data_IF_593904252975
#
_entry.id   IF_593904252975
#
_cell.length_a   1.000
_cell.length_b   1.000
_cell.length_c   1.000
_cell.angle_alpha   90.00
_cell.angle_beta   90.00
_cell.angle_gamma   90.00
#
_symmetry.space_group_name_H-M   'P 1'
#
loop_
_entity.id
_entity.type
_entity.pdbx_description
1 polymer ?
#
# COMPACT_ATOMS: atom_id res chain seq x y z
N UNK A 1 -73.88 -5.96 49.66
CA UNK A 1 -73.32 -5.34 48.63
C UNK A 1 -72.29 -4.54 48.98
N UNK A 2 -70.65 -5.05 48.38
CA UNK A 2 -69.47 -4.78 48.30
C UNK A 2 -69.10 -4.09 47.30
N UNK A 3 -68.71 -2.60 47.55
CA UNK A 3 -68.24 -1.51 46.50
C UNK A 3 -66.79 -1.89 46.15
N UNK A 4 -66.48 -2.55 44.87
CA UNK A 4 -64.86 -2.08 44.21
C UNK A 4 -64.91 -1.09 43.50
N UNK A 5 -63.94 -0.21 44.21
CA UNK A 5 -63.31 0.84 43.50
C UNK A 5 -61.87 0.42 42.60
N UNK A 6 -62.14 0.31 40.86
CA UNK A 6 -61.00 0.33 40.55
C UNK A 6 -59.96 1.16 40.23
N UNK A 7 -59.27 1.25 40.44
CA UNK A 7 -57.88 2.33 40.26
C UNK A 7 -57.43 2.22 38.96
N UNK A 8 -57.31 2.71 38.33
CA UNK A 8 -56.83 3.14 36.85
C UNK A 8 -55.30 3.52 37.12
N UNK A 9 -54.16 2.95 36.95
CA UNK A 9 -53.07 3.44 36.94
C UNK A 9 -52.90 3.41 35.32
N UNK A 10 -52.32 4.81 34.94
CA UNK A 10 -51.75 5.52 33.58
C UNK A 10 -50.27 4.98 34.18
N UNK A 11 -49.77 4.20 33.02
CA UNK A 11 -48.52 4.24 32.78
C UNK A 11 -48.44 4.98 31.43
N UNK A 12 -47.38 6.22 31.57
CA UNK A 12 -46.85 7.22 31.02
C UNK A 12 -45.66 6.47 30.59
N UNK A 13 -45.50 6.09 29.14
CA UNK A 13 -44.33 5.52 28.70
C UNK A 13 -43.71 6.86 27.95
N UNK A 14 -42.65 7.51 28.53
CA UNK A 14 -41.51 8.53 28.27
C UNK A 14 -40.38 7.61 26.89
N UNK A 15 -41.28 8.15 25.37
CA UNK A 15 -40.45 7.75 24.61
C UNK A 15 -39.14 8.48 24.48
N UNK A 16 -38.23 8.08 24.85
CA UNK A 16 -36.69 9.01 24.69
C UNK A 16 -36.40 8.84 23.17
N UNK A 17 -36.57 9.39 21.80
CA UNK A 17 -36.18 9.27 21.04
C UNK A 17 -34.68 10.02 21.19
N UNK A 18 -33.54 9.08 21.45
CA UNK A 18 -32.61 9.50 20.60
C UNK A 18 -32.44 9.44 19.09
N UNK A 19 -32.19 10.52 18.98
CA UNK A 19 -31.47 11.16 17.88
C UNK A 19 -30.18 11.31 17.94
N UNK A 20 -29.60 9.74 17.03
CA UNK A 20 -28.25 9.85 17.08
C UNK A 20 -27.46 11.21 16.29
N UNK A 21 -27.30 12.19 16.50
CA UNK A 21 -26.55 12.99 15.93
C UNK A 21 -25.31 12.45 15.17
N UNK A 22 -25.47 11.79 13.92
CA UNK A 22 -24.48 11.12 13.29
C UNK A 22 -23.49 12.89 12.43
N UNK A 23 -22.58 13.40 13.22
CA UNK A 23 -21.53 14.12 12.71
C UNK A 23 -20.99 13.32 11.84
N UNK A 24 -21.79 13.84 10.97
CA UNK A 24 -20.12 13.68 9.47
C UNK A 24 -19.45 14.44 9.69
N UNK A 25 -18.44 13.12 10.24
CA UNK A 25 -16.93 14.07 10.18
C UNK A 25 -16.42 14.18 8.49
N UNK A 26 -16.44 15.25 8.35
CA UNK A 26 -15.94 15.61 7.20
C UNK A 26 -14.41 14.97 6.96
N UNK A 27 -14.29 14.12 6.32
CA UNK A 27 -12.77 13.14 6.14
C UNK A 27 -12.16 14.66 5.49
N UNK A 28 -11.56 15.35 5.95
CA UNK A 28 -10.53 16.65 5.86
C UNK A 28 -9.38 15.26 5.30
N UNK A 29 -8.96 15.49 3.93
CA UNK A 29 -7.37 15.28 3.82
C UNK A 29 -6.50 16.08 4.35
N UNK A 30 -5.90 15.67 4.91
CA UNK A 30 -4.71 15.76 5.79
C UNK A 30 -3.22 15.79 4.41
N UNK A 31 -2.75 16.91 4.47
CA UNK A 31 -1.76 17.08 3.79
C UNK A 31 -0.08 15.87 4.28
N UNK A 32 0.14 14.77 3.62
CA UNK A 32 1.10 14.16 4.41
C UNK A 32 3.02 14.48 4.09
N UNK A 33 3.43 14.18 4.90
CA UNK A 33 4.59 14.75 5.09
C UNK A 33 5.67 13.73 5.74
N UNK A 34 7.08 13.70 5.52
CA UNK A 34 7.45 12.74 6.37
C UNK A 34 7.84 13.22 7.79
N UNK A 35 7.79 12.42 8.79
CA UNK A 35 8.07 11.86 10.08
C UNK A 35 9.10 12.80 10.64
N UNK A 36 9.53 13.29 11.74
CA UNK A 36 10.67 14.08 12.41
C UNK A 36 12.04 13.20 12.14
N UNK A 37 11.53 11.75 12.87
CA UNK A 37 12.56 11.01 12.67
C UNK A 37 13.30 10.65 11.24
N UNK A 38 12.25 10.72 9.98
CA UNK A 38 12.45 10.67 8.87
C UNK A 38 12.57 9.00 8.43
N UNK A 39 11.71 8.33 9.29
CA UNK A 39 10.94 6.83 8.77
C UNK A 39 9.71 6.37 8.06
N UNK A 40 9.05 7.67 8.64
CA UNK A 40 7.55 7.16 8.31
C UNK A 40 7.16 8.44 7.78
N UNK A 41 5.66 8.02 7.39
CA UNK A 41 5.23 9.01 6.90
C UNK A 41 3.57 9.78 7.77
N UNK A 42 3.36 10.89 7.73
CA UNK A 42 2.51 11.33 8.97
C UNK A 42 1.80 12.39 8.06
N UNK A 43 0.63 12.84 8.93
CA UNK A 43 -0.28 13.92 8.02
C UNK A 43 0.56 15.69 8.41
N UNK A 44 -0.12 16.49 8.26
CA UNK A 44 0.53 17.50 8.75
C UNK A 44 0.54 17.86 10.02
N UNK A 45 -0.46 17.44 10.52
CA UNK A 45 -1.03 17.77 12.43
C UNK A 45 -0.36 16.76 13.01
N UNK A 46 0.92 15.64 12.67
CA UNK A 46 1.91 14.86 13.15
C UNK A 46 0.95 13.33 13.51
N UNK A 47 -0.33 13.18 12.91
CA UNK A 47 -0.96 11.71 13.09
C UNK A 47 0.04 10.93 12.12
N UNK A 48 0.38 9.14 12.84
CA UNK A 48 0.53 8.29 11.80
C UNK A 48 -0.42 7.88 10.73
N UNK A 49 0.47 8.00 9.75
CA UNK A 49 0.05 7.62 8.68
C UNK A 49 0.50 6.44 7.84
N UNK A 50 0.16 5.24 8.40
CA UNK A 50 0.20 3.80 8.02
C UNK A 50 -0.32 3.74 5.99
N UNK A 51 0.87 3.66 5.30
CA UNK A 51 0.88 3.10 3.87
C UNK A 51 -0.09 2.13 4.02
N UNK A 52 -1.15 1.49 3.61
CA UNK A 52 -1.41 0.57 2.99
C UNK A 52 -2.23 0.51 1.56
N UNK A 53 -1.44 0.72 0.54
CA UNK A 53 -1.88 0.44 -0.55
C UNK A 53 -2.30 -1.08 -1.76
N UNK A 54 -3.53 -0.49 -2.85
CA UNK A 54 -3.57 -1.26 -3.81
C UNK A 54 -3.20 -0.87 -5.22
N UNK A 55 -3.50 -1.87 -5.51
CA UNK A 55 -2.65 -1.78 -6.97
C UNK A 55 -3.58 -1.65 -8.19
N UNK A 56 -4.03 -0.89 -8.81
CA UNK A 56 -4.84 -0.34 -9.48
C UNK A 56 -4.44 0.11 -10.88
N UNK A 57 -3.37 -0.46 -11.77
CA UNK A 57 -2.69 0.03 -12.56
C UNK A 57 -3.29 0.68 -13.59
N UNK A 58 -4.41 0.20 -14.33
CA UNK A 58 -5.44 0.22 -15.51
C UNK A 58 -6.83 0.90 -15.32
N UNK A 59 -6.89 1.30 -13.94
CA UNK A 59 -8.30 1.76 -13.27
C UNK A 59 -9.11 3.07 -14.17
N UNK A 60 -8.18 4.02 -14.54
CA UNK A 60 -8.57 5.66 -15.28
C UNK A 60 -8.88 4.44 -16.79
N UNK A 61 -8.11 3.73 -17.39
CA UNK A 61 -8.02 3.36 -18.87
C UNK A 61 -9.23 2.08 -18.86
N UNK A 62 -9.08 1.43 -17.87
CA UNK A 62 -10.57 -0.02 -17.70
C UNK A 62 -11.86 0.34 -17.44
N UNK A 63 -12.02 1.51 -16.42
CA UNK A 63 -13.39 1.08 -15.82
C UNK A 63 -14.06 2.14 -16.13
N UNK A 64 -15.87 1.75 -16.05
CA UNK A 64 -16.43 3.43 -16.21
C UNK A 64 -16.90 3.55 -14.85
N UNK A 65 -17.57 4.85 -14.48
CA UNK A 65 -17.68 5.20 -13.36
C UNK A 65 -17.91 4.82 -12.04
N UNK A 66 -19.09 3.64 -12.68
CA UNK A 66 -19.81 2.71 -11.63
C UNK A 66 -18.60 1.56 -11.03
N UNK A 67 -18.20 1.43 -12.09
CA UNK A 67 -17.22 0.20 -12.25
C UNK A 67 -16.22 0.78 -11.14
N UNK A 68 -15.36 2.00 -11.54
CA UNK A 68 -14.81 2.80 -10.00
C UNK A 68 -15.18 3.36 -8.97
N UNK A 69 -16.87 3.26 -8.70
CA UNK A 69 -16.76 3.22 -7.61
C UNK A 69 -16.70 2.41 -6.77
N UNK A 70 -17.46 0.93 -6.97
CA UNK A 70 -17.46 -0.60 -7.09
C UNK A 70 -15.94 -0.57 -6.03
N UNK A 71 -15.13 -0.46 -7.09
CA UNK A 71 -13.78 -0.48 -6.84
C UNK A 71 -13.03 -0.22 -5.47
N UNK A 72 -13.60 1.24 -5.76
CA UNK A 72 -12.71 1.92 -4.46
C UNK A 72 -13.78 2.14 -3.24
N UNK A 73 -15.02 1.70 -3.48
CA UNK A 73 -15.37 1.79 -2.07
C UNK A 73 -15.35 0.15 -1.61
N UNK A 74 -14.48 -0.94 -2.18
CA UNK A 74 -14.69 -2.07 -1.84
C UNK A 74 -13.31 -1.82 -1.30
N UNK A 75 -12.31 -1.11 -1.78
CA UNK A 75 -10.65 -0.93 -1.12
C UNK A 75 -11.17 0.06 -0.05
N UNK A 76 -11.77 0.70 0.23
CA UNK A 76 -12.14 1.75 1.57
C UNK A 76 -12.76 0.89 2.74
N UNK A 77 -13.53 -0.20 2.67
CA UNK A 77 -13.98 -1.12 3.15
C UNK A 77 -13.40 -2.17 3.73
N UNK A 78 -12.18 -2.69 2.58
CA UNK A 78 -10.84 -3.36 3.10
C UNK A 78 -9.73 -2.65 4.25
N UNK A 79 -10.05 -1.21 4.46
CA UNK A 79 -8.98 -0.67 5.40
C UNK A 79 -8.02 0.07 4.03
N UNK A 80 -7.68 0.21 2.89
CA UNK A 80 -6.56 0.02 1.98
C UNK A 80 -7.17 2.36 2.29
N UNK A 81 -5.96 2.90 2.18
CA UNK A 81 -5.60 4.23 1.93
C UNK A 81 -5.00 4.97 1.28
N UNK A 82 -4.71 4.04 0.13
CA UNK A 82 -3.83 4.79 -1.28
C UNK A 82 -3.86 3.74 -2.30
N UNK A 83 -4.44 4.21 -3.58
CA UNK A 83 -4.64 3.22 -4.91
C UNK A 83 -3.50 3.70 -5.56
N UNK A 84 -2.31 2.73 -5.95
CA UNK A 84 -1.49 3.32 -6.82
C UNK A 84 -2.34 3.00 -8.19
N UNK A 85 -1.93 3.77 -9.57
CA UNK A 85 -2.65 3.76 -10.78
C UNK A 85 -1.49 4.67 -11.78
N UNK A 86 -1.59 4.47 -13.09
CA UNK A 86 -1.16 4.54 -14.08
C UNK A 86 -2.16 5.38 -14.62
N UNK A 87 -1.76 7.26 -15.20
CA UNK A 87 -2.40 7.52 -15.75
C UNK A 87 -2.04 7.51 -17.17
N UNK A 88 -0.73 7.77 -17.99
CA UNK A 88 -0.44 7.15 -19.34
C UNK A 88 0.13 5.65 -19.02
N UNK A 89 -0.47 4.71 -19.42
CA UNK A 89 0.02 3.33 -19.27
C UNK A 89 0.86 2.93 -20.57
N UNK A 90 -0.05 3.70 -21.53
CA UNK A 90 0.69 3.94 -23.07
C UNK A 90 0.37 5.66 -23.74
N UNK A 91 1.16 5.58 -24.64
CA UNK A 91 0.59 7.11 -25.14
C UNK A 91 -0.33 6.67 -26.10
N UNK A 92 -1.27 5.95 -26.43
CA UNK A 92 -2.43 5.34 -27.15
C UNK A 92 -3.18 5.43 -26.66
N UNK A 93 -3.23 5.91 -24.84
CA UNK A 93 -4.27 5.47 -23.81
C UNK A 93 -5.32 5.58 -23.73
N UNK A 94 -6.71 4.92 -23.51
CA UNK A 94 -8.06 5.59 -23.66
C UNK A 94 -8.48 5.11 -22.51
N UNK A 95 -10.05 6.39 -22.74
CA UNK A 95 -10.47 5.81 -20.91
C UNK A 95 -11.52 4.39 -21.41
N UNK A 96 -12.60 4.31 -20.36
CA UNK A 96 -13.74 3.75 -20.93
C UNK A 96 -14.65 3.66 -21.89
N UNK A 97 -14.60 4.77 -22.07
CA UNK A 97 -15.57 5.14 -22.72
C UNK A 97 -15.07 5.62 -24.34
N UNK A 98 -13.92 5.85 -24.94
CA UNK A 98 -12.83 5.76 -25.90
C UNK A 98 -12.03 7.20 -25.98
N UNK A 99 -12.39 8.00 -25.33
CA UNK A 99 -11.70 9.38 -24.87
C UNK A 99 -10.17 9.18 -24.75
N UNK A 100 -9.68 9.40 -26.08
CA UNK A 100 -7.98 9.98 -26.06
C UNK A 100 -7.41 10.69 -24.93
N UNK A 101 -6.67 10.09 -24.08
CA UNK A 101 -5.41 11.03 -23.30
C UNK A 101 -4.61 11.98 -24.38
N UNK A 102 -4.55 12.07 -24.89
CA UNK A 102 -2.86 12.98 -25.91
C UNK A 102 -3.59 13.15 -27.43
N UNK A 103 -3.13 13.74 -27.95
CA UNK A 103 -2.78 14.21 -29.25
C UNK A 103 -1.77 13.81 -29.92
N UNK A 104 -2.09 13.04 -31.12
CA UNK A 104 -1.07 12.56 -31.56
C UNK A 104 -0.15 11.62 -30.81
N UNK A 105 -0.38 10.59 -29.69
CA UNK A 105 0.22 10.21 -28.58
C UNK A 105 1.46 10.60 -27.95
N UNK A 106 1.46 12.20 -27.98
CA UNK A 106 2.60 13.66 -27.42
C UNK A 106 2.03 14.17 -26.24
N UNK A 107 2.52 13.15 -24.98
CA UNK A 107 2.64 13.69 -23.87
C UNK A 107 2.59 15.40 -23.55
N UNK A 108 3.65 15.87 -24.33
CA UNK A 108 3.20 17.38 -24.46
C UNK A 108 2.19 17.94 -24.68
N UNK A 109 1.34 17.23 -25.36
CA UNK A 109 -0.25 17.58 -25.85
C UNK A 109 -1.27 17.04 -25.15
N UNK A 110 -1.78 17.10 -24.01
CA UNK A 110 -2.86 16.78 -23.49
C UNK A 110 -3.91 16.66 -24.00
N UNK A 111 -5.17 15.87 -24.47
CA UNK A 111 -6.25 16.20 -25.04
C UNK A 111 -7.61 16.57 -24.42
N UNK A 112 -7.56 17.50 -24.71
CA UNK A 112 -8.65 18.11 -23.66
C UNK A 112 -9.96 19.07 -24.12
N UNK A 113 -11.30 18.68 -23.26
CA UNK A 113 -11.89 19.46 -24.24
C UNK A 113 -12.74 20.68 -23.03
N UNK A 114 -13.53 21.50 -23.70
CA UNK A 114 -14.19 22.98 -22.61
C UNK A 114 -14.83 22.06 -21.95
N UNK A 115 -15.20 22.54 -20.72
CA UNK A 115 -16.04 21.80 -19.89
C UNK A 115 -15.65 20.54 -19.11
N UNK A 116 -17.03 19.98 -18.71
CA UNK A 116 -16.47 18.41 -17.76
C UNK A 116 -17.94 17.75 -17.56
N UNK A 117 -18.82 17.98 -18.77
CA UNK A 117 -20.14 17.29 -18.46
C UNK A 117 -20.38 16.00 -19.22
N UNK A 118 -20.53 15.22 -18.21
CA UNK A 118 -20.70 13.30 -18.41
C UNK A 118 -21.81 13.19 -19.88
N UNK A 119 -22.83 14.01 -19.93
CA UNK A 119 -24.02 13.97 -20.14
C UNK A 119 -23.55 14.31 -22.01
N UNK A 120 -22.29 15.06 -22.50
CA UNK A 120 -22.36 15.50 -23.23
C UNK A 120 -20.72 15.18 -23.84
N UNK A 121 -20.81 14.21 -24.42
CA UNK A 121 -19.70 13.88 -25.75
C UNK A 121 -18.43 15.21 -25.95
N UNK A 122 -19.24 16.36 -26.32
CA UNK A 122 -18.31 17.15 -26.70
C UNK A 122 -17.44 17.79 -25.41
N UNK A 123 -18.20 17.95 -24.43
CA UNK A 123 -17.03 18.20 -22.95
C UNK A 123 -16.57 17.59 -22.43
N UNK A 124 -16.65 16.11 -22.38
CA UNK A 124 -16.21 15.04 -21.55
C UNK A 124 -14.68 14.23 -22.02
N UNK A 125 -14.01 14.36 -21.83
CA UNK A 125 -13.00 13.83 -22.23
C UNK A 125 -11.98 12.80 -21.28
N UNK A 126 -11.14 12.73 -21.95
CA UNK A 126 -9.83 11.44 -20.71
C UNK A 126 -9.76 12.26 -19.86
N UNK A 127 -9.04 13.24 -19.51
CA UNK A 127 -9.06 13.85 -18.26
C UNK A 127 -10.02 14.47 -17.53
N UNK A 128 -11.11 14.33 -17.56
CA UNK A 128 -12.31 14.75 -17.10
C UNK A 128 -12.58 13.26 -16.19
N UNK A 129 -12.47 12.78 -16.71
CA UNK A 129 -12.46 10.81 -16.43
C UNK A 129 -11.82 10.49 -15.01
N UNK A 130 -10.38 11.11 -14.86
CA UNK A 130 -9.43 11.05 -14.39
C UNK A 130 -9.74 11.93 -12.92
N UNK A 131 -10.17 13.33 -13.33
CA UNK A 131 -10.51 14.04 -12.19
C UNK A 131 -11.44 13.42 -11.41
N UNK A 132 -12.74 13.23 -11.90
CA UNK A 132 -13.92 12.62 -11.30
C UNK A 132 -13.58 10.93 -10.52
N UNK A 133 -12.63 10.39 -11.01
CA UNK A 133 -11.86 9.19 -10.53
C UNK A 133 -11.28 9.97 -8.87
N UNK A 134 -10.09 10.76 -9.21
CA UNK A 134 -9.68 11.37 -8.16
C UNK A 134 -10.66 11.83 -6.99
N UNK A 135 -11.49 12.61 -7.59
CA UNK A 135 -12.59 13.60 -6.87
C UNK A 135 -13.47 12.14 -5.94
N UNK A 136 -13.88 10.91 -6.40
CA UNK A 136 -14.77 10.21 -6.08
C UNK A 136 -13.40 9.35 -4.73
N UNK A 137 -12.38 9.44 -5.18
CA UNK A 137 -11.47 8.16 -4.46
C UNK A 137 -11.42 9.64 -2.92
N UNK A 138 -11.58 10.51 -2.96
CA UNK A 138 -11.02 11.51 -2.16
C UNK A 138 -12.64 11.54 -1.14
N UNK A 139 -13.37 11.50 -1.96
CA UNK A 139 -14.82 11.15 -1.31
C UNK A 139 -14.67 9.62 -0.11
N UNK A 140 -14.44 8.94 -0.67
CA UNK A 140 -14.11 7.64 0.14
C UNK A 140 -12.96 7.73 1.11
N UNK A 141 -11.93 8.87 1.06
CA UNK A 141 -11.11 8.88 1.97
C UNK A 141 -9.84 8.50 1.77
N UNK A 142 -9.42 7.99 0.41
CA UNK A 142 -8.42 6.92 -0.38
C UNK A 142 -7.15 8.17 -1.25
N UNK A 143 -6.34 8.27 -0.99
CA UNK A 143 -4.76 8.85 -1.70
C UNK A 143 -4.95 7.82 -2.81
N UNK A 144 -4.24 8.86 -4.00
CA UNK A 144 -4.10 8.61 -5.89
C UNK A 144 -2.89 8.24 -5.31
N UNK A 145 -1.98 7.50 -5.89
CA UNK A 145 -0.69 7.20 -6.10
C UNK A 145 -0.40 7.22 -7.57
N UNK A 146 0.08 8.34 -7.98
CA UNK A 146 0.10 8.82 -9.75
C UNK A 146 1.21 8.24 -10.21
N UNK A 147 1.40 7.56 -11.30
CA UNK A 147 2.32 7.37 -12.38
C UNK A 147 1.98 8.01 -13.14
N UNK A 148 3.05 9.53 -13.37
CA UNK A 148 2.19 10.08 -14.24
C UNK A 148 2.36 9.88 -15.62
N UNK A 149 3.68 9.03 -16.34
CA UNK A 149 4.17 7.88 -17.73
C UNK A 149 4.55 6.69 -17.23
N UNK A 150 3.98 6.00 -17.82
CA UNK A 150 5.11 4.54 -17.58
C UNK A 150 6.24 4.76 -18.28
N UNK A 151 6.90 3.67 -17.14
CA UNK A 151 8.33 3.68 -17.68
C UNK A 151 8.60 3.03 -19.00
N UNK A 152 8.51 2.42 -19.54
CA UNK A 152 8.68 1.42 -21.10
C UNK A 152 8.17 2.57 -21.97
N UNK A 153 7.33 3.52 -22.30
CA UNK A 153 7.49 4.46 -23.00
C UNK A 153 8.63 5.69 -22.90
N UNK A 154 9.45 6.04 -21.91
CA UNK A 154 10.58 6.61 -21.87
C UNK A 154 11.46 5.55 -22.22
N UNK A 155 11.34 4.36 -22.07
CA UNK A 155 12.49 3.92 -22.19
C UNK A 155 12.75 3.27 -24.07
N UNK A 156 11.33 3.66 -24.37
CA UNK A 156 11.16 3.40 -25.46
C UNK A 156 11.56 4.71 -26.43
N UNK A 157 12.22 5.56 -25.96
CA UNK A 157 12.41 7.00 -26.37
C UNK A 157 11.38 8.03 -27.01
N UNK A 158 10.24 7.53 -26.70
CA UNK A 158 9.26 8.51 -27.64
C UNK A 158 8.64 9.40 -26.35
N UNK A 159 9.62 10.05 -24.94
CA UNK A 159 9.34 10.93 -24.29
C UNK A 159 10.62 11.72 -24.30
N UNK A 160 11.13 12.97 -24.51
CA UNK A 160 12.16 13.49 -24.63
C UNK A 160 12.15 14.40 -23.71
N UNK A 161 12.98 15.26 -23.13
CA UNK A 161 13.12 15.97 -21.71
C UNK A 161 11.98 17.18 -22.23
N UNK A 162 12.04 17.27 -23.67
CA UNK A 162 11.32 18.71 -23.19
C UNK A 162 9.60 18.62 -23.29
N UNK A 163 9.28 17.46 -23.89
CA UNK A 163 8.15 16.87 -23.58
C UNK A 163 7.95 16.10 -22.21
N UNK A 164 8.86 15.77 -21.87
CA UNK A 164 8.56 15.34 -20.06
C UNK A 164 8.59 16.61 -19.03
N UNK A 165 9.18 17.60 -19.09
CA UNK A 165 9.07 19.10 -18.68
C UNK A 165 7.67 19.80 -18.59
N UNK A 166 7.24 19.77 -20.46
CA UNK A 166 6.14 20.09 -20.69
C UNK A 166 4.95 19.64 -19.75
N UNK A 167 4.77 18.08 -19.75
CA UNK A 167 3.64 17.34 -19.64
C UNK A 167 3.79 17.63 -17.93
N UNK A 168 4.92 17.03 -17.60
CA UNK A 168 4.44 16.88 -15.64
C UNK A 168 4.46 18.58 -15.57
N UNK A 169 4.65 19.46 -15.89
CA UNK A 169 4.39 20.77 -15.60
C UNK A 169 2.65 21.11 -15.51
N UNK A 170 2.11 20.47 -16.83
CA UNK A 170 0.61 20.77 -16.72
C UNK A 170 0.04 19.71 -15.55
N UNK A 171 0.41 18.29 -15.85
CA UNK A 171 -0.51 17.72 -15.02
C UNK A 171 -0.57 17.93 -13.56
N UNK A 172 0.58 18.49 -13.03
CA UNK A 172 0.85 19.03 -11.77
C UNK A 172 0.51 19.98 -11.65
N UNK A 173 0.53 21.11 -12.41
CA UNK A 173 -0.59 22.37 -12.14
C UNK A 173 -1.99 21.17 -11.99
N UNK A 174 -2.52 20.70 -13.10
CA UNK A 174 -3.76 20.21 -12.79
C UNK A 174 -4.01 19.37 -11.75
N UNK A 175 -3.65 18.78 -10.65
CA UNK A 175 -3.88 18.29 -9.25
C UNK A 175 -3.35 18.99 -8.64
N UNK A 176 -2.28 20.25 -8.21
CA UNK A 176 -2.00 20.53 -7.13
C UNK A 176 -2.59 20.67 -5.84
N UNK A 177 -3.83 21.56 -6.27
CA UNK A 177 -5.08 21.95 -5.49
C UNK A 177 -5.69 20.43 -4.76
N UNK A 178 -5.67 19.31 -5.95
CA UNK A 178 -6.17 17.56 -5.11
C UNK A 178 -5.72 17.17 -3.65
N UNK A 179 -6.42 17.34 -2.85
CA UNK A 179 -6.33 17.32 -1.54
C UNK A 179 -5.47 15.37 -1.53
N UNK A 180 -5.38 14.86 -2.01
CA UNK A 180 -5.54 13.09 -1.89
C UNK A 180 -4.15 12.76 -3.32
N UNK A 181 -3.35 12.98 -3.64
CA UNK A 181 -2.31 12.88 -4.71
C UNK A 181 -1.10 12.56 -3.76
N UNK A 182 -0.59 11.23 -4.20
CA UNK A 182 1.08 11.06 -4.11
C UNK A 182 1.42 10.65 -5.65
N UNK A 183 2.73 11.47 -5.76
CA UNK A 183 3.30 11.12 -7.00
C UNK A 183 4.01 10.54 -7.53
N UNK A 184 4.30 9.28 -7.99
CA UNK A 184 4.98 8.15 -8.36
C UNK A 184 5.82 8.26 -9.29
N UNK A 185 6.95 8.81 -9.86
CA UNK A 185 8.05 9.00 -10.83
C UNK A 185 8.07 7.64 -11.72
N UNK A 186 8.53 7.49 -12.40
CA UNK A 186 8.90 5.86 -12.96
C UNK A 186 8.03 5.10 -13.12
N UNK A 187 7.86 3.99 -12.45
CA UNK A 187 7.15 2.92 -13.49
C UNK A 187 7.75 1.84 -14.03
N UNK A 188 7.66 0.82 -12.86
CA UNK A 188 8.64 -0.29 -13.78
C UNK A 188 9.89 -0.35 -14.28
N UNK A 189 10.61 0.71 -14.01
CA UNK A 189 12.06 1.24 -14.73
C UNK A 189 13.13 1.26 -13.78
N UNK A 190 14.22 0.67 -14.43
CA UNK A 190 15.28 1.08 -13.58
C UNK A 190 15.80 2.70 -13.51
N UNK A 191 16.10 3.39 -12.85
CA UNK A 191 16.39 4.79 -13.00
C UNK A 191 17.43 5.12 -13.81
N UNK A 192 18.34 4.29 -14.41
CA UNK A 192 19.46 4.51 -15.07
C UNK A 192 19.12 4.34 -16.36
N UNK A 193 17.85 3.61 -16.68
CA UNK A 193 17.08 3.97 -18.15
C UNK A 193 16.37 5.44 -18.21
N UNK A 194 17.13 6.33 -19.06
CA UNK A 194 16.74 7.56 -19.15
C UNK A 194 16.89 8.85 -18.00
N UNK A 195 17.56 8.39 -17.34
CA UNK A 195 18.05 9.31 -16.00
C UNK A 195 17.74 10.76 -15.98
N UNK A 196 17.76 11.22 -17.21
CA UNK A 196 17.66 12.76 -17.39
C UNK A 196 15.99 12.91 -17.22
N UNK A 197 15.47 12.00 -17.91
CA UNK A 197 14.11 12.07 -17.88
C UNK A 197 13.09 12.47 -16.92
N UNK A 198 13.84 11.34 -16.06
CA UNK A 198 13.23 11.32 -14.93
C UNK A 198 13.15 12.03 -13.69
N UNK A 199 14.60 12.74 -13.62
CA UNK A 199 15.11 13.99 -13.15
C UNK A 199 14.10 14.86 -13.33
N UNK A 200 14.35 15.29 -14.74
CA UNK A 200 13.09 16.26 -15.24
C UNK A 200 11.81 16.24 -14.66
N UNK A 201 11.23 15.44 -14.90
CA UNK A 201 9.81 14.47 -14.22
C UNK A 201 9.85 15.14 -12.85
N UNK A 202 10.66 14.35 -12.11
CA UNK A 202 10.32 15.15 -10.43
C UNK A 202 10.77 16.63 -10.21
N UNK A 203 12.05 16.56 -10.91
CA UNK A 203 12.31 18.20 -10.59
C UNK A 203 10.87 19.04 -10.85
N UNK A 204 10.47 19.01 -11.96
CA UNK A 204 9.26 20.04 -12.24
C UNK A 204 7.88 19.55 -11.63
N UNK A 205 7.63 17.96 -11.15
CA UNK A 205 6.27 18.41 -10.35
C UNK A 205 6.74 19.07 -9.37
N UNK A 206 7.83 18.94 -8.40
CA UNK A 206 7.99 19.32 -7.17
C UNK A 206 8.13 20.85 -7.49
N UNK A 207 8.35 21.17 -8.23
CA UNK A 207 8.87 23.11 -8.17
C UNK A 207 7.40 23.47 -8.67
N UNK A 208 6.08 23.09 -9.26
CA UNK A 208 4.94 22.81 -9.41
C UNK A 208 3.78 22.80 -8.46
N UNK A 209 4.18 21.60 -7.34
CA UNK A 209 3.35 21.01 -6.75
C UNK A 209 3.48 20.64 -5.30
N UNK A 210 4.27 21.64 -4.34
CA UNK A 210 5.33 21.34 -3.73
C UNK A 210 4.41 20.97 -2.02
N UNK A 211 3.35 20.27 -2.41
CA UNK A 211 2.19 20.03 -1.74
C UNK A 211 2.25 18.33 -1.32
N UNK A 212 2.59 17.77 -2.51
CA UNK A 212 2.21 16.37 -2.38
C UNK A 212 3.87 15.94 -2.72
N UNK A 213 3.96 15.01 -1.44
CA UNK A 213 4.73 13.71 -1.70
C UNK A 213 5.05 13.08 -3.14
N UNK A 214 6.40 12.84 -3.42
CA UNK A 214 6.97 12.36 -4.36
C UNK A 214 8.04 11.30 -4.33
N UNK A 215 7.80 10.16 -4.92
CA UNK A 215 8.65 9.08 -4.61
C UNK A 215 8.82 8.41 -6.45
N UNK A 216 10.11 7.65 -6.73
CA UNK A 216 9.86 6.70 -7.69
C UNK A 216 10.06 5.02 -7.54
N UNK A 217 8.98 4.71 -8.65
CA UNK A 217 8.72 3.23 -8.74
C UNK A 217 9.56 2.50 -9.78
N UNK A 218 10.43 1.62 -9.21
CA UNK A 218 11.15 1.16 -9.92
C UNK A 218 11.04 0.10 -10.25
N UNK A 219 12.22 -0.41 -11.09
CA UNK A 219 12.23 -1.40 -11.80
C UNK A 219 12.40 -3.26 -10.88
N UNK A 220 11.80 -4.30 -10.99
CA UNK A 220 11.52 -5.45 -10.48
C UNK A 220 12.83 -5.43 -9.35
N UNK A 221 12.96 -6.16 -8.12
CA UNK A 221 14.52 -6.39 -7.61
C UNK A 221 15.46 -5.05 -7.35
N UNK A 222 14.57 -3.77 -7.52
CA UNK A 222 15.36 -2.70 -7.36
C UNK A 222 14.87 -1.90 -6.46
N UNK A 223 15.70 -0.66 -5.80
CA UNK A 223 15.35 0.26 -5.22
C UNK A 223 15.27 1.76 -5.48
N UNK A 224 14.50 2.78 -5.56
CA UNK A 224 14.13 4.05 -6.13
C UNK A 224 15.98 5.04 -5.66
N UNK A 225 16.65 4.18 -4.39
CA UNK A 225 17.63 4.70 -3.71
C UNK A 225 18.99 4.28 -4.28
N UNK A 226 18.84 3.41 -5.63
CA UNK A 226 20.30 3.08 -6.30
C UNK A 226 20.67 4.39 -6.98
N UNK A 227 19.55 5.27 -7.59
CA UNK A 227 19.43 6.31 -8.26
C UNK A 227 19.20 7.65 -7.93
N UNK A 228 18.32 7.86 -7.01
CA UNK A 228 17.55 9.32 -6.77
C UNK A 228 17.56 9.27 -5.28
N UNK A 229 18.37 8.74 -4.72
CA UNK A 229 18.29 8.62 -2.70
C UNK A 229 18.52 10.61 -2.02
N UNK A 230 19.51 10.99 -2.84
CA UNK A 230 20.27 12.22 -2.51
C UNK A 230 19.55 13.77 -3.53
N UNK A 231 18.48 13.17 -4.72
CA UNK A 231 17.50 13.89 -5.50
C UNK A 231 16.55 14.35 -4.07
N UNK A 232 16.44 16.49 -4.22
CA UNK A 232 15.66 16.58 -3.66
C UNK A 232 14.03 16.51 -3.76
N UNK A 233 13.31 16.24 -4.66
CA UNK A 233 12.32 15.91 -5.18
C UNK A 233 11.71 14.57 -5.09
N UNK A 234 12.93 13.44 -4.13
CA UNK A 234 12.04 12.36 -3.78
C UNK A 234 12.53 12.44 -2.14
N UNK A 235 11.01 12.32 -1.58
CA UNK A 235 10.66 12.51 -0.11
C UNK A 235 10.91 10.83 0.51
N UNK A 236 10.27 9.75 -0.12
CA UNK A 236 10.42 8.74 0.64
C UNK A 236 11.12 7.59 -1.05
N UNK A 237 12.04 6.87 -0.31
CA UNK A 237 12.50 5.82 -1.31
C UNK A 237 11.01 4.18 -1.14
N UNK A 238 10.84 4.24 -2.16
CA UNK A 238 10.24 2.77 -2.85
C UNK A 238 10.78 1.65 -3.47
N UNK A 239 10.52 0.58 -3.14
CA UNK A 239 11.39 -0.46 -3.73
C UNK A 239 9.85 -1.06 -4.48
N UNK A 240 11.01 -2.31 -4.89
CA UNK A 240 9.53 -3.32 -5.68
C UNK A 240 10.36 -4.79 -5.80
N UNK A 241 10.38 -5.19 -4.62
CA UNK A 241 10.73 -6.85 -4.44
C UNK A 241 10.13 -7.51 -5.60
N UNK A 242 9.34 -7.05 -6.37
CA UNK A 242 8.65 -8.34 -7.62
C UNK A 242 8.03 -9.39 -7.37
N UNK A 243 8.26 -10.65 -8.52
CA UNK A 243 7.29 -12.02 -8.09
C UNK A 243 8.20 -13.40 -8.35
N UNK A 244 9.74 -13.21 -8.12
CA UNK A 244 10.21 -13.94 -8.33
C UNK A 244 10.40 -14.78 -6.93
N UNK A 245 10.47 -16.55 -6.80
CA UNK A 245 10.64 -17.47 -6.03
C UNK A 245 12.64 -17.30 -5.87
N UNK A 246 12.62 -17.52 -4.80
CA UNK A 246 13.69 -18.11 -4.19
C UNK A 246 14.80 -18.75 -5.63
N UNK A 247 14.48 -19.63 -6.40
CA UNK A 247 14.62 -20.76 -7.26
C UNK A 247 14.61 -19.46 -8.67
N UNK A 248 14.21 -18.87 -9.02
CA UNK A 248 14.19 -18.14 -10.01
C UNK A 248 14.92 -16.39 -10.21
N UNK A 249 15.06 -16.25 -8.90
CA UNK A 249 15.92 -14.95 -8.77
C UNK A 249 17.76 -14.98 -8.85
N UNK A 250 17.50 -15.56 -10.33
CA UNK A 250 19.31 -15.89 -10.73
C UNK A 250 20.10 -14.08 -11.72
N UNK A 251 19.14 -13.32 -11.93
CA UNK A 251 19.51 -12.42 -12.52
C UNK A 251 20.80 -11.61 -12.44
N UNK A 252 21.54 -11.38 -13.19
CA UNK A 252 22.88 -10.35 -12.79
C UNK A 252 22.46 -8.69 -12.74
N UNK A 253 23.00 -8.12 -12.17
CA UNK A 253 22.59 -6.69 -11.92
C UNK A 253 21.31 -6.05 -10.81
N UNK A 254 20.38 -7.31 -10.39
CA UNK A 254 19.48 -7.24 -9.52
C UNK A 254 20.01 -7.76 -8.22
N UNK A 255 19.30 -7.07 -7.30
CA UNK A 255 19.35 -7.88 -5.83
C UNK A 255 18.68 -9.28 -5.65
N UNK A 256 19.23 -10.44 -5.57
CA UNK A 256 18.71 -11.28 -5.42
C UNK A 256 18.37 -11.76 -4.18
N UNK A 257 17.35 -11.38 -3.93
CA UNK A 257 16.90 -11.63 -2.54
C UNK A 257 15.63 -12.68 -2.69
N UNK A 258 15.06 -12.78 -3.48
CA UNK A 258 14.00 -13.60 -4.06
C UNK A 258 12.73 -12.74 -3.35
N UNK A 259 11.96 -13.88 -2.32
CA UNK A 259 10.92 -13.34 -1.81
C UNK A 259 11.16 -12.63 -0.11
N UNK A 260 12.68 -12.17 0.27
CA UNK A 260 12.87 -11.69 1.33
C UNK A 260 13.14 -9.98 0.96
N UNK A 261 11.43 -9.51 0.83
CA UNK A 261 11.36 -8.18 0.65
C UNK A 261 12.16 -7.46 2.00
N UNK A 262 11.96 -7.72 3.49
CA UNK A 262 12.61 -6.97 4.09
C UNK A 262 14.97 -6.90 4.05
N UNK A 263 14.97 -7.33 3.22
CA UNK A 263 16.17 -6.88 3.05
C UNK A 263 16.38 -5.73 2.63
N UNK A 264 15.80 -5.17 0.99
CA UNK A 264 15.24 -4.15 0.82
C UNK A 264 15.36 -2.83 1.82
N UNK A 265 14.29 -3.07 2.70
CA UNK A 265 14.23 -2.11 3.97
C UNK A 265 15.42 -2.01 4.65
N UNK A 266 16.17 -3.11 4.94
CA UNK A 266 17.36 -3.06 5.32
C UNK A 266 18.50 -2.55 5.06
N UNK A 267 18.77 -2.39 3.55
CA UNK A 267 19.46 -1.43 2.55
C UNK A 267 19.27 -0.10 2.69
N UNK A 268 18.20 0.50 3.13
CA UNK A 268 17.42 2.34 2.59
C UNK A 268 16.86 2.49 4.01
N UNK A 269 17.15 1.73 4.99
CA UNK A 269 16.54 2.12 6.36
C UNK A 269 17.27 3.23 7.37
N UNK A 270 18.50 2.95 6.81
CA UNK A 270 19.80 3.79 7.82
C UNK A 270 20.69 4.79 6.90
N UNK A 271 20.35 4.52 5.47
CA UNK A 271 21.07 5.40 4.21
C UNK A 271 20.63 7.17 4.87
N UNK A 272 21.55 8.23 4.26
CA UNK A 272 21.81 9.82 5.07
C UNK A 272 21.56 9.89 3.36
N UNK A 273 20.24 11.23 3.14
CA UNK A 273 19.79 11.15 4.48
C UNK A 273 18.65 10.47 4.96
N UNK A 274 18.30 10.20 6.19
CA UNK A 274 17.44 9.34 6.61
C UNK A 274 15.68 9.53 5.76
N UNK A 275 15.09 8.91 4.76
CA UNK A 275 14.04 8.53 4.22
C UNK A 275 12.82 7.68 4.70
N UNK A 276 11.68 7.85 4.50
CA UNK A 276 10.94 6.70 4.77
C UNK A 276 11.40 5.57 3.54
N UNK A 277 10.84 4.09 3.98
CA UNK A 277 11.05 3.17 2.70
C UNK A 277 9.43 2.55 2.68
N UNK A 278 9.07 1.96 1.35
CA UNK A 278 8.58 0.98 1.11
C UNK A 278 8.05 -0.21 0.49
N UNK A 279 7.24 -0.89 0.41
CA UNK A 279 7.63 -2.17 -1.02
C UNK A 279 6.01 -1.76 -1.51
N UNK A 280 6.62 -0.95 -3.03
CA UNK A 280 5.46 -0.23 -3.98
C UNK A 280 5.01 -1.79 -4.58
N UNK A 281 5.58 -2.61 -5.18
CA UNK A 281 5.36 -3.73 -5.93
C UNK A 281 5.91 -4.98 -5.50
N UNK A 282 5.24 -6.04 -4.07
CA UNK A 282 5.76 -7.49 -3.73
C UNK A 282 4.83 -8.17 -4.92
N UNK A 283 5.20 -9.44 -4.53
CA UNK A 283 4.47 -10.38 -5.45
C UNK A 283 2.68 -10.29 -4.87
N UNK A 284 2.21 -10.54 -6.34
CA UNK A 284 0.56 -10.09 -6.68
C UNK A 284 0.23 -11.38 -5.83
N UNK A 285 -0.96 -11.61 -5.55
CA UNK A 285 -1.97 -12.67 -4.96
C UNK A 285 -2.70 -12.95 -6.67
N UNK A 286 -2.45 -14.56 -6.49
CA UNK A 286 -2.29 -15.18 -7.92
C UNK A 286 -1.61 -15.13 -9.36
N UNK A 287 -0.42 -14.02 -9.25
CA UNK A 287 0.12 -13.89 -9.86
C UNK A 287 1.11 -15.41 -10.29
N UNK A 288 1.65 -15.87 -11.37
CA UNK A 288 2.47 -16.92 -11.31
C UNK A 288 4.30 -16.46 -10.92
N UNK A 289 4.79 -17.16 -10.17
CA UNK A 289 5.96 -17.06 -9.67
C UNK A 289 6.94 -16.81 -11.18
N UNK A 290 7.57 -15.48 -10.76
CA UNK A 290 8.36 -14.87 -12.29
C UNK A 290 7.20 -13.89 -13.36
N UNK A 291 6.20 -14.11 -13.25
CA UNK A 291 5.27 -13.61 -13.71
C UNK A 291 4.63 -14.00 -15.42
N UNK A 292 5.94 -14.65 -16.14
CA UNK A 292 5.28 -14.49 -17.72
C UNK A 292 4.94 -16.46 -18.21
N UNK A 293 5.60 -17.17 -17.30
CA UNK A 293 5.40 -18.71 -17.48
C UNK A 293 4.10 -18.77 -16.27
N UNK A 294 2.58 -19.34 -17.48
CA UNK A 294 1.57 -19.50 -16.55
C UNK A 294 1.43 -20.72 -15.83
N UNK A 295 2.00 -21.88 -16.36
CA UNK A 295 2.34 -22.98 -15.46
C UNK A 295 2.66 -23.16 -14.16
N UNK A 296 3.19 -21.79 -14.17
CA UNK A 296 4.21 -21.83 -12.66
C UNK A 296 3.38 -21.79 -11.53
N UNK A 297 3.86 -21.78 -9.98
CA UNK A 297 2.87 -21.73 -8.88
C UNK A 297 2.35 -20.19 -9.10
N UNK A 298 1.46 -20.18 -8.23
CA UNK A 298 1.15 -18.75 -8.01
C UNK A 298 1.04 -18.17 -6.49
N UNK A 299 1.42 -16.77 -5.88
CA UNK A 299 1.26 -16.61 -5.10
C UNK A 299 0.24 -16.36 -4.27
N UNK A 300 -0.13 -16.75 -2.93
CA UNK A 300 -1.42 -17.03 -2.47
C UNK A 300 -1.73 -15.92 -1.58
N UNK A 301 -2.92 -15.58 -0.91
CA UNK A 301 -2.94 -15.20 0.37
C UNK A 301 -2.13 -15.11 1.55
N UNK A 302 -1.23 -16.41 2.10
CA UNK A 302 -0.35 -16.19 2.59
C UNK A 302 0.84 -15.67 2.86
N UNK A 303 1.55 -16.03 1.05
CA UNK A 303 2.66 -14.95 0.69
C UNK A 303 2.37 -13.60 0.76
N UNK A 304 1.01 -13.07 0.49
CA UNK A 304 1.12 -11.49 0.18
C UNK A 304 1.16 -11.11 1.90
N UNK A 305 0.32 -11.38 2.84
CA UNK A 305 1.05 -11.34 4.36
C UNK A 305 1.74 -11.34 4.53
N UNK A 306 2.98 -12.29 3.93
CA UNK A 306 4.46 -12.53 4.63
C UNK A 306 4.87 -11.54 4.16
N UNK A 307 4.96 -11.09 2.60
CA UNK A 307 5.75 -10.07 2.21
C UNK A 307 5.56 -8.76 3.09
N UNK A 308 3.91 -8.00 3.14
CA UNK A 308 3.70 -6.97 4.05
C UNK A 308 3.91 -6.96 5.63
N UNK A 309 4.15 -8.20 6.22
CA UNK A 309 4.70 -8.21 7.87
C UNK A 309 6.54 -8.46 7.42
N UNK A 310 7.31 -8.72 6.45
CA UNK A 310 8.32 -8.71 6.56
C UNK A 310 9.10 -7.46 6.49
N UNK A 311 8.75 -6.44 5.32
CA UNK A 311 9.08 -5.08 5.35
C UNK A 311 8.32 -4.81 6.35
N UNK A 312 7.34 -4.61 6.60
CA UNK A 312 7.02 -3.64 7.91
C UNK A 312 7.87 -3.80 8.84
N UNK A 313 7.50 -4.77 9.74
CA UNK A 313 8.89 -5.57 10.59
C UNK A 313 9.89 -5.03 10.84
N UNK A 314 10.65 -4.94 9.37
CA UNK A 314 12.21 -4.79 9.30
C UNK A 314 12.11 -2.90 8.81
N UNK A 315 10.85 -1.91 9.57
CA UNK A 315 10.86 -0.85 9.40
C UNK A 315 10.86 0.09 7.90
N UNK A 316 9.40 -0.76 7.05
CA UNK A 316 9.10 -0.02 6.47
C UNK A 316 7.81 0.88 6.68
N UNK A 317 7.38 2.23 6.22
CA UNK A 317 6.50 2.99 6.81
C UNK A 317 5.21 2.47 6.14
N UNK A 318 5.18 1.28 5.29
CA UNK A 318 3.97 0.94 5.16
C UNK A 318 4.07 -0.40 3.67
N UNK A 319 3.01 -0.67 3.28
CA UNK A 319 2.77 -1.74 2.07
C UNK A 319 2.06 -1.53 1.15
N UNK A 320 2.14 -2.20 0.36
CA UNK A 320 1.17 -1.92 -1.20
C UNK A 320 0.80 -3.72 -1.54
N UNK A 321 -0.55 -3.74 -1.40
CA UNK A 321 -1.41 -4.87 -2.01
C UNK A 321 -1.04 -5.10 -3.55
N UNK A 322 -1.34 -6.20 -4.16
CA UNK A 322 -1.88 -6.41 -5.36
C UNK A 322 -2.79 -7.83 -5.67
N UNK A 323 -3.38 -7.45 -6.87
CA UNK A 323 -3.62 -9.12 -7.14
C UNK A 323 -3.57 -8.89 -8.42
N UNK A 324 -3.17 -10.23 -9.28
CA UNK A 324 -3.15 -10.54 -10.52
C UNK A 324 -4.48 -9.72 -11.45
N UNK A 325 -5.58 -10.19 -11.11
CA UNK A 325 -6.90 -9.73 -12.25
C UNK A 325 -6.95 -8.10 -12.04
N UNK A 326 -6.86 -7.77 -10.73
CA UNK A 326 -7.37 -6.83 -9.99
C UNK A 326 -6.47 -5.58 -10.81
N UNK A 327 -5.06 -5.62 -10.70
CA UNK A 327 -3.90 -4.63 -11.46
C UNK A 327 -4.22 -4.32 -12.65
N UNK A 328 -4.82 -5.17 -13.23
CA UNK A 328 -5.15 -4.84 -15.12
C UNK A 328 -6.46 -4.53 -15.00
N UNK A 329 -7.35 -4.58 -14.22
CA UNK A 329 -8.79 -4.67 -14.02
C UNK A 329 -9.49 -5.31 -15.60
N UNK A 330 -9.04 -6.80 -15.22
CA UNK A 330 -9.37 -7.79 -16.71
C UNK A 330 -10.93 -8.05 -15.91
N UNK A 331 -11.35 -7.85 -17.11
CA UNK A 331 -12.76 -8.65 -17.63
C UNK A 331 -12.79 -9.79 -18.66
N UNK A 332 -14.54 -10.09 -18.23
CA UNK A 332 -14.84 -10.38 -19.16
C UNK A 332 -14.84 -10.50 -21.13
N UNK A 333 -14.80 -9.14 -21.19
CA UNK A 333 -14.85 -8.53 -22.36
C UNK A 333 -13.60 -8.19 -22.90
N UNK A 334 -12.82 -8.75 -21.76
CA UNK A 334 -11.29 -8.81 -22.37
C UNK A 334 -10.49 -10.24 -23.94
N UNK A 335 -10.47 -9.49 -24.71
CA UNK A 335 -9.78 -10.64 -25.73
C UNK A 335 -8.33 -11.52 -24.83
N UNK A 336 -8.13 -10.98 -23.70
CA UNK A 336 -6.75 -11.60 -22.94
C UNK A 336 -6.78 -11.14 -21.79
N UNK A 337 -5.35 -11.71 -20.94
CA UNK A 337 -5.08 -11.00 -19.98
C UNK A 337 -3.93 -11.27 -19.83
N UNK A 338 -3.24 -10.33 -18.81
CA UNK A 338 -1.24 -10.34 -18.55
C UNK A 338 -1.34 -11.28 -17.63
N UNK A 339 -0.30 -12.51 -17.48
CA UNK A 339 0.05 -13.26 -16.79
C UNK A 339 -1.43 -14.11 -16.61
N UNK A 340 -2.11 -14.67 -17.52
CA UNK A 340 -2.53 -15.60 -17.26
C UNK A 340 -3.88 -15.49 -16.25
N UNK A 341 -3.97 -14.20 -16.12
CA UNK A 341 -5.32 -14.26 -14.88
C UNK A 341 -6.36 -15.05 -14.86
N UNK A 342 -6.51 -15.52 -13.87
CA UNK A 342 -7.71 -16.75 -13.93
C UNK A 342 -9.53 -16.28 -13.22
N UNK A 343 -9.02 -15.29 -13.17
CA UNK A 343 -10.72 -14.30 -12.16
C UNK A 343 -10.66 -12.81 -13.51
N UNK A 344 -12.18 -12.42 -12.88
CA UNK A 344 -12.49 -11.33 -13.56
C UNK A 344 -11.82 -10.14 -11.99
N UNK A 345 -11.85 -8.41 -12.43
CA UNK A 345 -11.41 -7.73 -11.56
C UNK A 345 -12.55 -7.82 -10.38
N UNK A 346 -14.09 -7.76 -10.75
CA UNK A 346 -15.05 -7.27 -10.13
C UNK A 346 -15.28 -8.86 -8.77
N UNK A 347 -14.87 -10.21 -9.25
CA UNK A 347 -14.25 -11.34 -8.13
C UNK A 347 -13.33 -11.62 -7.44
N UNK A 348 -12.09 -10.65 -7.87
CA UNK A 348 -11.22 -10.74 -7.52
C UNK A 348 -10.49 -10.40 -6.17
N UNK A 349 -11.46 -8.95 -5.97
CA UNK A 349 -11.46 -7.60 -5.22
C UNK A 349 -11.86 -8.03 -3.80
N UNK A 350 -12.70 -9.25 -3.96
CA UNK A 350 -13.04 -9.75 -2.24
C UNK A 350 -12.03 -11.08 -2.07
N UNK A 351 -10.81 -11.39 -2.83
CA UNK A 351 -9.72 -12.72 -2.38
C UNK A 351 -9.37 -12.35 -0.87
N UNK A 352 -8.64 -13.61 -0.13
CA UNK A 352 -8.44 -13.54 1.22
C UNK A 352 -7.72 -12.01 1.44
N UNK A 353 -6.13 -12.18 0.45
CA UNK A 353 -5.51 -11.28 0.70
C UNK A 353 -5.53 -9.73 0.97
N UNK A 354 -6.20 -9.46 -0.12
CA UNK A 354 -6.81 -8.00 0.21
C UNK A 354 -7.66 -7.83 1.63
N UNK A 355 -8.42 -8.75 2.29
CA UNK A 355 -9.27 -8.37 3.83
C UNK A 355 -8.39 -8.62 4.35
N UNK A 356 -7.25 -8.96 4.61
CA UNK A 356 -6.38 -9.88 4.97
C UNK A 356 -4.96 -8.48 5.75
N UNK A 357 -5.13 -7.58 4.91
CA UNK A 357 -4.09 -6.33 4.95
C UNK A 357 -4.05 -5.73 6.18
N UNK A 358 -5.48 -5.53 5.88
CA UNK A 358 -5.91 -3.93 7.36
C UNK A 358 -5.45 -4.86 8.94
N UNK A 359 -5.22 -6.27 9.03
CA UNK A 359 -4.73 -6.74 10.09
C UNK A 359 -3.43 -6.33 10.21
N UNK A 360 -2.40 -5.99 9.08
CA UNK A 360 -0.91 -5.61 9.88
C UNK A 360 -1.05 -3.71 9.80
N UNK A 361 -2.23 -2.84 9.37
CA UNK A 361 -2.11 -1.72 9.74
C UNK A 361 -2.62 -1.31 11.25
N UNK A 362 -3.77 -2.25 11.54
CA UNK A 362 -4.30 -2.08 12.33
C UNK A 362 -3.30 -2.43 13.84
N UNK A 363 -2.98 -3.66 13.69
CA UNK A 363 -1.91 -3.73 14.32
C UNK A 363 -0.48 -2.61 14.83
N UNK A 364 -0.15 -2.31 13.63
CA UNK A 364 1.17 -1.32 13.91
C UNK A 364 0.43 -0.23 14.60
N UNK A 365 -0.82 0.74 14.12
CA UNK A 365 -1.35 1.80 14.68
C UNK A 365 -1.81 1.93 15.90
N UNK A 366 -2.56 0.16 16.57
CA UNK A 366 -2.54 0.10 18.00
C UNK A 366 -1.51 0.58 19.03
N UNK A 367 -0.30 0.57 18.74
CA UNK A 367 0.84 1.52 19.74
C UNK A 367 1.23 2.89 18.70
N UNK A 368 2.40 3.34 19.65
CA UNK A 368 3.34 4.32 18.82
C UNK A 368 3.91 3.93 17.82
N UNK A 369 2.96 3.92 16.88
CA UNK A 369 3.53 3.83 15.43
C UNK A 369 5.16 4.42 15.06
N UNK A 370 5.27 6.09 15.04
CA UNK A 370 6.23 6.92 14.78
C UNK A 370 7.60 6.02 16.02
N UNK A 371 7.49 5.50 16.59
CA UNK A 371 8.45 5.16 17.71
C UNK A 371 9.35 3.99 17.35
N UNK A 372 8.91 3.36 16.78
CA UNK A 372 9.13 2.16 15.99
C UNK A 372 10.13 2.16 15.30
N UNK A 373 10.94 0.63 16.19
CA UNK A 373 12.24 0.51 15.19
C UNK A 373 12.34 -1.37 15.03
N UNK A 374 13.36 -1.17 13.83
CA UNK A 374 13.33 -2.50 13.91
C UNK A 374 14.68 -3.13 14.49
N UNK A 375 14.46 -3.89 15.67
CA UNK A 375 15.18 -4.46 16.49
C UNK A 375 15.47 -6.60 16.29
N UNK A 376 15.92 -7.25 15.21
CA UNK A 376 16.11 -8.34 15.27
C UNK A 376 16.71 -9.44 16.63
N UNK A 377 17.68 -7.93 17.66
CA UNK A 377 17.99 -9.04 18.90
C UNK A 377 17.10 -9.37 19.83
N UNK A 378 15.67 -9.24 19.63
CA UNK A 378 14.59 -9.83 20.52
C UNK A 378 14.76 -11.51 20.60
N UNK A 379 15.08 -11.72 18.74
CA UNK A 379 15.28 -13.24 18.86
C UNK A 379 16.55 -13.78 19.22
N UNK A 380 16.35 -14.62 20.09
CA UNK A 380 17.82 -15.19 20.97
C UNK A 380 17.57 -16.44 20.23
N UNK A 381 19.02 -16.42 19.41
CA UNK A 381 19.58 -17.34 18.90
C UNK A 381 19.30 -17.36 17.25
N UNK A 382 18.82 -18.25 16.55
CA UNK A 382 19.06 -18.22 15.00
C UNK A 382 17.59 -17.89 14.77
N UNK A 383 17.59 -17.09 14.00
CA UNK A 383 16.49 -15.79 13.11
C UNK A 383 15.80 -16.90 12.37
N UNK A 384 16.57 -18.01 11.41
CA UNK A 384 16.21 -18.72 10.77
C UNK A 384 15.98 -17.56 8.73
N UNK A 385 16.05 -18.64 8.17
CA UNK A 385 16.30 -18.03 6.79
C UNK A 385 14.86 -18.65 5.96
N UNK A 386 15.11 -17.66 4.50
CA UNK A 386 13.69 -17.79 3.87
C UNK A 386 12.32 -18.04 4.36
N UNK A 387 11.94 -18.59 4.61
CA UNK A 387 10.63 -18.98 5.39
C UNK A 387 10.60 -19.17 6.46
N UNK A 388 11.86 -19.66 7.25
CA UNK A 388 11.65 -19.69 8.31
C UNK A 388 12.33 -18.43 9.31
N UNK A 389 12.69 -16.84 8.33
CA UNK A 389 12.64 -16.04 9.02
C UNK A 389 12.06 -15.44 9.94
N UNK A 390 12.18 -15.14 11.07
CA UNK A 390 11.55 -14.27 12.27
C UNK A 390 11.64 -12.61 11.81
N UNK A 391 10.70 -12.03 11.84
CA UNK A 391 10.84 -10.68 12.00
C UNK A 391 10.75 -9.96 12.85
N UNK A 392 11.40 -8.95 13.86
CA UNK A 392 11.10 -8.51 14.94
C UNK A 392 11.07 -6.64 14.80
N UNK A 393 10.02 -6.40 15.39
CA UNK A 393 10.03 -4.44 15.71
C UNK A 393 9.61 -4.46 17.54
N UNK A 394 9.68 -2.84 17.82
CA UNK A 394 9.39 -2.46 18.73
C UNK A 394 9.35 -1.01 19.13
N UNK A 395 8.80 -1.01 20.39
CA UNK A 395 8.63 0.67 20.51
C UNK A 395 9.34 0.45 21.86
N UNK A 396 8.85 1.27 22.77
CA UNK A 396 9.91 1.81 24.49
C UNK A 396 9.07 0.69 25.13
N UNK A 397 7.87 0.52 24.74
CA UNK A 397 6.88 -0.56 25.91
C UNK A 397 6.44 -1.47 25.25
N UNK A 398 6.38 -1.79 24.11
CA UNK A 398 5.50 -3.18 23.21
C UNK A 398 6.72 -3.80 22.16
N UNK A 399 6.58 -4.61 22.21
CA UNK A 399 7.30 -5.73 20.88
C UNK A 399 6.12 -6.67 20.39
N UNK A 400 6.70 -6.96 18.53
CA UNK A 400 5.92 -7.61 18.25
C UNK A 400 6.92 -7.93 17.16
N UNK A 401 6.71 -9.57 17.09
CA UNK A 401 7.84 -10.61 16.26
C UNK A 401 6.19 -11.83 15.99
N UNK A 402 7.19 -11.26 14.48
CA UNK A 402 6.41 -12.20 13.17
C UNK A 402 7.11 -13.45 13.04
N UNK A 403 6.18 -14.53 13.09
CA UNK A 403 6.71 -15.93 12.56
C UNK A 403 5.82 -16.12 11.73
N UNK A 404 6.30 -16.89 10.24
CA UNK A 404 5.61 -16.97 9.17
C UNK A 404 4.92 -18.53 9.10
N UNK A 405 5.72 -19.42 9.71
CA UNK A 405 5.65 -21.05 9.76
C UNK A 405 5.17 -21.28 11.08
N UNK A 406 5.09 -20.88 12.01
CA UNK A 406 4.25 -21.41 13.27
C UNK A 406 5.28 -22.16 13.49
N UNK A 407 6.85 -21.97 13.91
CA UNK A 407 7.77 -22.92 14.47
C UNK A 407 8.01 -21.90 15.32
N UNK A 408 8.38 -22.56 16.65
CA UNK A 408 9.01 -22.50 17.80
C UNK A 408 10.38 -21.34 18.13
N UNK A 409 10.41 -20.50 18.51
CA UNK A 409 11.37 -19.27 18.62
C UNK A 409 11.53 -18.79 20.39
N UNK A 410 12.81 -18.41 20.63
CA UNK A 410 12.86 -17.85 21.44
C UNK A 410 13.13 -16.33 21.72
N UNK A 411 12.70 -15.68 22.75
CA UNK A 411 12.86 -14.48 22.77
C UNK A 411 13.79 -14.08 24.20
N UNK A 412 14.78 -12.68 23.65
CA UNK A 412 15.30 -12.21 24.73
C UNK A 412 14.98 -11.05 25.02
N UNK A 413 14.00 -11.36 26.37
CA UNK A 413 13.23 -10.38 27.35
C UNK A 413 14.17 -8.97 27.92
N UNK A 414 13.52 -8.40 28.42
CA UNK A 414 14.43 -6.79 29.01
C UNK A 414 14.85 -5.65 27.60
N UNK A 415 14.20 -5.99 26.68
CA UNK A 415 14.46 -5.00 25.65
C UNK A 415 12.89 -3.96 25.20
N UNK A 416 12.03 -4.06 26.32
CA UNK A 416 11.14 -3.14 26.27
C UNK A 416 10.73 -2.15 27.79
N UNK A 417 10.38 -1.54 28.09
CA UNK A 417 10.22 -1.33 29.46
C UNK A 417 9.36 -2.16 30.92
N UNK A 418 9.53 -2.11 31.72
CA UNK A 418 8.83 -2.49 33.05
C UNK A 418 9.49 -3.36 33.29
N UNK A 419 8.63 -4.84 34.61
CA UNK A 419 9.46 -5.54 35.09
C UNK A 419 8.74 -6.71 34.94
N UNK A 420 7.67 -7.04 34.02
CA UNK A 420 6.58 -7.79 33.73
C UNK A 420 6.11 -7.30 32.51
N UNK A 421 5.76 -8.06 31.55
CA UNK A 421 4.96 -8.01 30.39
C UNK A 421 3.38 -9.19 29.86
N UNK A 422 3.00 -8.37 28.84
CA UNK A 422 1.69 -9.34 28.91
C UNK A 422 2.31 -10.40 27.93
N UNK A 423 1.90 -11.27 27.13
CA UNK A 423 2.42 -11.59 26.36
C UNK A 423 0.90 -12.02 25.48
N UNK A 424 0.54 -11.86 23.94
CA UNK A 424 -0.60 -12.07 23.15
C UNK A 424 -0.08 -12.86 22.09
N UNK A 425 -0.90 -14.19 21.27
CA UNK A 425 -0.69 -14.38 20.04
C UNK A 425 -1.42 -13.82 19.28
N UNK A 426 -1.47 -13.14 18.20
CA UNK A 426 -1.86 -12.69 17.26
C UNK A 426 -2.31 -12.81 15.95
N UNK A 427 -3.40 -13.25 15.30
CA UNK A 427 -3.58 -13.34 14.36
C UNK A 427 -3.20 -12.69 12.96
N UNK A 428 -2.17 -12.90 12.04
CA UNK A 428 -2.03 -12.12 10.86
C UNK A 428 -3.86 -12.11 9.88
N UNK A 429 -4.11 -13.22 9.91
CA UNK A 429 -5.18 -13.60 9.05
C UNK A 429 -7.08 -13.08 9.18
N UNK A 430 -6.64 -12.69 10.54
CA UNK A 430 -8.44 -12.73 10.97
C UNK A 430 -8.33 -11.54 12.55
N UNK A 431 -6.89 -11.24 12.89
CA UNK A 431 -7.12 -9.99 13.36
C UNK A 431 -7.34 -10.35 14.57
N UNK A 432 -7.32 -11.72 15.36
CA UNK A 432 -8.17 -12.50 16.52
C UNK A 432 -6.72 -12.42 17.10
N UNK A 433 -7.41 -12.41 18.70
CA UNK A 433 -5.68 -12.73 19.69
C UNK A 433 -6.45 -13.78 20.95
N UNK A 434 -5.06 -14.08 21.36
CA UNK A 434 -5.12 -15.36 22.09
C UNK A 434 -3.89 -15.49 22.92
N UNK A 435 -4.55 -14.88 24.69
CA UNK A 435 -3.71 -14.74 25.67
C UNK A 435 -2.74 -15.67 26.08
N UNK A 436 -1.40 -15.70 26.09
CA UNK A 436 -0.43 -16.53 26.50
C UNK A 436 -0.47 -16.50 28.12
N UNK A 437 0.40 -15.46 28.85
CA UNK A 437 0.07 -15.01 30.04
C UNK A 437 1.07 -13.71 30.16
N UNK A 438 1.33 -13.45 31.53
CA UNK A 438 2.32 -12.85 31.79
C UNK A 438 3.70 -13.25 32.67
N UNK A 439 4.07 -12.36 32.13
CA UNK A 439 5.66 -13.08 32.55
C UNK A 439 6.91 -12.15 33.13
N UNK A 440 8.00 -12.50 33.74
CA UNK A 440 9.12 -11.29 33.74
C UNK A 440 9.77 -10.92 32.83
N UNK A 441 10.05 -9.94 32.38
CA UNK A 441 10.66 -9.25 31.37
C UNK A 441 12.35 -9.17 31.38
N UNK A 442 13.09 -10.31 31.77
CA UNK A 442 14.16 -10.38 31.66
C UNK A 442 14.60 -12.52 31.33
N UNK A 443 15.71 -12.33 31.12
CA UNK A 443 16.34 -13.37 30.60
C UNK A 443 16.31 -13.73 28.98
N UNK A 444 15.79 -15.52 28.56
CA UNK A 444 15.41 -16.01 27.23
C UNK A 444 14.23 -16.46 28.11
N UNK A 445 13.34 -16.53 27.00
CA UNK A 445 11.76 -17.32 26.88
C UNK A 445 11.62 -17.84 25.75
N UNK A 446 11.34 -19.21 25.47
CA UNK A 446 10.49 -19.83 24.35
C UNK A 446 9.07 -19.22 24.28
N UNK A 447 8.56 -19.11 23.43
CA UNK A 447 7.68 -19.30 22.84
C UNK A 447 7.04 -20.35 21.69
N UNK A 448 5.72 -20.50 21.96
CA UNK A 448 5.68 -21.74 20.58
C UNK A 448 4.38 -21.57 20.05
N UNK A 449 4.23 -20.90 18.68
CA UNK A 449 2.51 -20.48 18.31
C UNK A 449 1.74 -21.46 18.09
N UNK A 450 0.39 -21.26 18.27
CA UNK A 450 -0.94 -21.81 18.10
C UNK A 450 -0.94 -23.21 16.54
N UNK A 451 -0.60 -24.21 16.82
CA UNK A 451 -1.14 -25.15 15.63
C UNK A 451 0.38 -25.68 15.08
N UNK A 452 0.06 -25.96 14.29
CA UNK A 452 1.35 -27.37 13.43
C UNK A 452 2.28 -26.29 12.75
N UNK A 453 3.41 -26.47 12.48
CA UNK A 453 4.98 -25.80 11.84
C UNK A 453 4.46 -26.12 10.41
N UNK A 454 3.76 -24.68 9.30
CA UNK A 454 3.58 -25.42 7.82
C UNK A 454 3.71 -23.49 7.68
N UNK A 455 3.79 -23.60 5.84
CA UNK A 455 3.70 -22.03 5.30
C UNK A 455 2.26 -21.54 5.49
N UNK A 456 2.02 -20.61 5.97
CA UNK A 456 1.14 -19.79 6.49
C UNK A 456 0.55 -19.63 7.30
N UNK A 457 1.22 -20.55 8.45
CA UNK A 457 0.33 -20.39 9.80
C UNK A 457 1.76 -19.48 11.19
N UNK A 458 0.74 -18.26 10.26
CA UNK A 458 1.82 -17.15 10.69
C UNK A 458 1.11 -16.55 12.01
N UNK A 459 2.11 -16.07 12.88
CA UNK A 459 1.15 -15.70 14.18
C UNK A 459 2.59 -14.38 13.98
N UNK A 460 1.86 -13.11 15.08
CA UNK A 460 2.29 -12.17 15.76
C UNK A 460 2.49 -12.54 17.08
N UNK A 461 4.03 -12.57 17.87
CA UNK A 461 4.12 -12.40 19.00
C UNK A 461 3.83 -11.08 19.52
N UNK A 462 2.85 -10.37 20.72
CA UNK A 462 2.72 -9.54 20.83
C UNK A 462 3.46 -9.33 22.44
N UNK A 463 4.37 -8.65 22.97
CA UNK A 463 4.76 -8.36 24.02
C UNK A 463 4.24 -6.80 24.35
N UNK A 464 4.12 -6.40 26.04
CA UNK A 464 3.56 -5.30 25.93
C UNK A 464 3.79 -5.15 28.04
N UNK A 465 4.82 -3.76 28.04
CA UNK A 465 4.44 -3.74 29.40
C UNK A 465 3.14 -4.18 29.93
N UNK A 466 3.25 -4.46 31.46
CA UNK A 466 2.33 -4.26 32.15
C UNK A 466 2.39 -3.06 33.74
#
# INVERSE_FOLDING_TARGET
>A
MKNYKRSLILFLSVLICFQSVSIGQSNKFSKLTVSANGHFLVTEDGQPFFWLGDTGWLLFGKLTREEAEKYLENRRQKGFNVIQVMVLHGLGVVNAYGDSALVNKNVATPKTTPGNSFADATQYDFWDHVDYIIDLAAQKGLYMGLVPVWGSNVKAGWVSEDDARTYAKWIAERYKNKPNIIWLNGGDIKGSDSMNVWKVIGNMINETDPNHLITFHPFGRTTSSQWFHNEQWLDFNMFQSGHRSYEQDTAAGEHKFGPDNYKFVQMDYNKKPVKPTLDGEPSYEHIPYGLHDTTQPRWTDNDVRRYGYWSVFAGAAGHTYGHNSVMQMHKSTDKGSAYGSRFYWYDAINHPGAGQMVHLKNLMLSKPYVERVPDQSLIAGEQGEKYNYIAATRGKDYAFIYDYMGRDFSVTMGKITGDKVKATWYSPRDGSRKAIGTFANKGVMKFNPPGEQKDGNDWVLILEKL
#
